data_IF_337176056279
#
_entry.id   IF_337176056279
#
_cell.length_a   1.000
_cell.length_b   1.000
_cell.length_c   1.000
_cell.angle_alpha   90.00
_cell.angle_beta   90.00
_cell.angle_gamma   90.00
#
_symmetry.space_group_name_H-M   'P 1'
#
loop_
_entity.id
_entity.type
_entity.pdbx_description
1 polymer ?
#
# COMPACT_ATOMS: atom_id res chain seq x y z
N UNK A 1 4.89 3.09 18.21
CA UNK A 1 5.82 3.48 16.74
C UNK A 1 4.49 4.29 16.20
N UNK A 2 5.38 5.13 15.28
CA UNK A 2 4.21 6.62 14.95
C UNK A 2 3.87 6.10 13.44
N UNK A 3 2.73 5.55 13.26
CA UNK A 3 1.87 5.20 12.62
C UNK A 3 1.76 6.42 11.61
N UNK A 4 3.10 6.58 10.69
CA UNK A 4 3.14 7.71 10.01
C UNK A 4 2.87 7.27 8.48
N UNK A 5 2.86 8.25 7.45
CA UNK A 5 3.02 8.05 6.09
C UNK A 5 4.09 7.23 5.42
N UNK A 6 5.17 7.57 6.04
CA UNK A 6 6.29 7.06 6.05
C UNK A 6 6.54 5.56 6.05
N UNK A 7 5.72 5.19 7.73
CA UNK A 7 6.23 3.82 8.04
C UNK A 7 5.17 3.15 7.08
N UNK A 8 3.91 3.24 6.31
CA UNK A 8 2.56 3.02 6.14
C UNK A 8 3.54 2.74 4.49
N UNK A 9 3.81 3.67 3.60
CA UNK A 9 4.70 3.59 2.97
C UNK A 9 5.97 2.44 2.67
N UNK A 10 6.41 2.15 3.52
CA UNK A 10 7.50 1.19 3.68
C UNK A 10 7.11 -0.04 3.70
N UNK A 11 5.77 -0.17 4.76
CA UNK A 11 4.56 -1.49 4.36
C UNK A 11 4.44 -1.99 3.09
N UNK A 12 3.67 -0.68 2.51
CA UNK A 12 3.26 -1.26 0.92
C UNK A 12 4.55 -1.91 0.23
N UNK A 13 5.95 -1.15 0.35
CA UNK A 13 7.09 -1.62 -0.40
C UNK A 13 7.32 -2.69 -0.39
N UNK A 14 6.97 -3.62 1.16
CA UNK A 14 7.80 -4.64 1.57
C UNK A 14 6.69 -5.61 1.19
N UNK A 15 5.20 -5.38 1.10
CA UNK A 15 4.39 -6.20 0.87
C UNK A 15 4.63 -6.49 -0.63
N UNK A 16 4.28 -5.71 -1.64
CA UNK A 16 4.85 -5.85 -3.00
C UNK A 16 6.60 -6.39 -3.48
N UNK A 17 7.26 -6.17 -2.76
CA UNK A 17 8.53 -6.64 -3.00
C UNK A 17 8.30 -8.06 -2.81
N UNK A 18 7.54 -8.73 -1.37
CA UNK A 18 7.26 -9.91 -1.27
C UNK A 18 6.90 -10.82 -1.75
N UNK A 19 5.43 -10.12 -2.59
CA UNK A 19 4.93 -10.91 -3.54
C UNK A 19 5.53 -11.18 -4.87
N UNK A 20 6.88 -10.21 -4.98
CA UNK A 20 7.58 -10.73 -6.18
C UNK A 20 7.54 -10.35 -7.22
N UNK A 21 6.10 -10.31 -7.69
CA UNK A 21 5.61 -10.04 -9.39
C UNK A 21 5.87 -8.89 -9.67
N UNK A 22 5.92 -7.68 -9.01
CA UNK A 22 6.21 -6.17 -9.60
C UNK A 22 6.41 -5.09 -8.84
N UNK A 23 7.10 -4.37 -8.61
CA UNK A 23 8.08 -3.97 -8.04
C UNK A 23 7.10 -2.17 -7.70
N UNK A 24 7.42 -1.15 -7.05
CA UNK A 24 6.96 -0.15 -7.02
C UNK A 24 7.22 0.90 -7.99
N UNK A 25 7.59 0.25 -8.91
CA UNK A 25 7.82 1.74 -10.04
C UNK A 25 6.87 1.02 -11.07
N UNK A 26 6.57 0.11 -11.18
CA UNK A 26 5.50 -0.42 -11.49
C UNK A 26 3.58 -0.28 -10.90
N UNK A 27 3.68 -0.23 -9.81
CA UNK A 27 2.71 0.38 -8.94
C UNK A 27 2.91 1.98 -8.40
N UNK A 28 1.62 2.96 -8.75
CA UNK A 28 1.87 4.12 -7.94
C UNK A 28 1.75 4.06 -5.72
N UNK A 29 2.72 3.35 -5.61
CA UNK A 29 3.12 3.60 -4.03
C UNK A 29 2.15 4.41 -3.09
N UNK A 30 2.47 5.73 -3.55
CA UNK A 30 2.18 7.33 -3.09
C UNK A 30 0.57 7.32 -3.28
N UNK A 31 0.28 6.67 -4.41
CA UNK A 31 -1.84 6.76 -4.66
C UNK A 31 -2.21 5.24 -3.78
N UNK A 32 -1.62 4.04 -3.37
CA UNK A 32 -2.33 2.97 -2.63
C UNK A 32 -1.99 3.47 -1.17
N UNK A 33 -1.28 3.96 -0.90
CA UNK A 33 -0.74 4.65 0.24
C UNK A 33 -2.25 5.73 0.64
N UNK A 34 -2.26 6.60 -0.12
CA UNK A 34 -2.98 7.90 0.13
C UNK A 34 -4.69 7.00 0.32
N UNK A 35 -5.02 6.02 -0.56
CA UNK A 35 -6.47 5.82 -0.86
C UNK A 35 -6.45 4.65 0.31
N UNK A 36 -5.57 3.80 0.63
CA UNK A 36 -5.27 3.51 1.93
C UNK A 36 -6.12 3.90 3.33
N UNK A 37 -5.02 5.19 3.34
CA UNK A 37 -5.45 5.96 4.62
C UNK A 37 -6.66 6.68 3.91
N UNK A 38 -6.96 7.08 3.01
CA UNK A 38 -8.81 7.29 3.08
C UNK A 38 -9.54 6.26 3.38
N UNK A 39 -9.64 5.13 3.41
CA UNK A 39 -10.24 3.73 3.89
C UNK A 39 -10.23 3.56 5.26
N UNK A 40 -9.27 3.22 6.07
CA UNK A 40 -8.69 3.34 7.20
C UNK A 40 -8.97 4.66 8.11
N UNK A 41 -8.58 5.86 7.96
CA UNK A 41 -8.73 7.25 8.16
C UNK A 41 -7.29 6.90 9.20
N UNK A 42 -6.41 5.98 8.93
CA UNK A 42 -5.29 5.79 9.79
C UNK A 42 -4.35 4.82 8.59
N UNK A 43 -2.87 5.23 9.24
CA UNK A 43 -1.79 4.74 8.90
C UNK A 43 -1.39 3.15 9.48
N UNK A 44 -2.56 2.61 10.14
CA UNK A 44 -2.28 1.15 10.31
C UNK A 44 -2.98 0.25 9.03
N UNK A 45 -1.94 0.29 8.35
CA UNK A 45 -2.25 -1.05 6.87
C UNK A 45 -2.63 -2.39 7.46
N UNK A 46 -2.44 -2.67 8.97
CA UNK A 46 -2.46 -4.19 9.56
C UNK A 46 -4.03 -4.43 9.82
N UNK A 47 -4.86 -3.06 9.74
CA UNK A 47 -5.98 -3.13 10.11
C UNK A 47 -7.06 -3.28 8.43
N UNK A 48 -6.08 -3.21 7.71
CA UNK A 48 -6.66 -3.47 5.91
C UNK A 48 -6.79 -5.03 5.82
N UNK A 49 -7.66 -5.81 5.23
CA UNK A 49 -7.60 -6.93 4.58
C UNK A 49 -6.97 -6.95 3.79
N UNK A 50 -6.08 -7.95 3.43
CA UNK A 50 -4.98 -8.12 2.10
C UNK A 50 -6.03 -8.14 0.85
N UNK A 51 -7.13 -8.59 0.99
CA UNK A 51 -7.74 -8.29 -0.53
C UNK A 51 -8.03 -7.45 -0.72
N UNK A 52 -7.84 -6.46 0.08
CA UNK A 52 -8.79 -5.17 -0.22
C UNK A 52 -7.66 -4.04 -0.27
N UNK A 53 -6.27 -4.32 0.21
CA UNK A 53 -5.21 -3.98 -0.38
C UNK A 53 -5.00 -4.56 -1.44
N UNK A 54 -4.62 -5.63 -1.80
CA UNK A 54 -4.85 -5.94 -3.14
C UNK A 54 -5.41 -5.47 -4.32
N UNK A 55 -6.40 -5.32 -3.93
CA UNK A 55 -7.35 -4.77 -5.18
C UNK A 55 -7.29 -3.37 -5.06
N UNK A 56 -6.85 -2.37 -4.04
CA UNK A 56 -6.51 -1.04 -4.67
C UNK A 56 -4.78 -0.61 -5.26
N UNK A 57 -3.80 -1.96 -4.79
CA UNK A 57 -2.89 -2.01 -5.26
C UNK A 57 -2.89 -2.23 -7.19
N UNK A 58 -4.10 -3.56 -7.51
CA UNK A 58 -3.76 -3.07 -8.70
C UNK A 58 -4.81 -2.65 -9.27
N UNK A 59 -5.69 -1.38 -8.85
CA UNK A 59 -6.19 -0.64 -9.46
C UNK A 59 -5.43 0.49 -9.70
N UNK A 60 -4.04 0.52 -8.68
CA UNK A 60 -3.13 1.91 -9.21
C UNK A 60 -1.84 0.92 -9.83
N UNK A 61 -1.91 0.02 -10.51
CA UNK A 61 -1.08 -0.07 -11.66
C UNK A 61 -0.97 1.15 -12.61
N UNK A 62 0.75 1.25 -12.67
CA UNK A 62 1.11 2.32 -13.44
C UNK A 62 1.46 1.62 -15.27
N UNK A 63 0.37 1.52 -15.92
CA UNK A 63 0.38 1.78 -17.51
C UNK A 63 1.14 2.40 -18.14
#
# INVERSE_FOLDING_TARGET
MSNTCESATAYVIAELEAKGTATRDDFDVPAIVAASHAIVESWDFTEIDRGTFWSIAASNLRI
#
